data_IF_655576050007
#
_entry.id   IF_655576050007
#
_cell.length_a   1.000
_cell.length_b   1.000
_cell.length_c   1.000
_cell.angle_alpha   90.00
_cell.angle_beta   90.00
_cell.angle_gamma   90.00
#
_symmetry.space_group_name_H-M   'P 1'
#
loop_
_entity.id
_entity.type
_entity.pdbx_description
1 polymer ?
#
# COMPACT_ATOMS: atom_id res chain seq x y z
N UNK A 1 24.10 -27.22 -17.03
CA UNK A 1 22.90 -27.72 -16.49
C UNK A 1 22.23 -27.32 -15.56
N UNK A 2 20.76 -26.77 -15.92
CA UNK A 2 20.35 -25.77 -14.98
C UNK A 2 19.24 -26.32 -13.81
N UNK A 3 19.46 -25.78 -12.82
CA UNK A 3 18.73 -26.27 -11.07
C UNK A 3 17.87 -25.18 -10.76
N UNK A 4 16.55 -25.62 -11.27
CA UNK A 4 15.29 -25.15 -10.96
C UNK A 4 15.56 -24.29 -9.23
N UNK A 5 15.06 -23.14 -9.38
CA UNK A 5 14.74 -22.40 -8.86
C UNK A 5 12.97 -22.70 -8.37
N UNK A 6 13.05 -23.05 -7.43
CA UNK A 6 11.16 -23.20 -6.88
C UNK A 6 10.78 -21.60 -6.92
N UNK A 7 9.24 -21.65 -6.15
CA UNK A 7 8.48 -20.69 -6.10
C UNK A 7 8.71 -19.93 -4.62
N UNK A 8 9.13 -18.72 -4.45
CA UNK A 8 9.11 -18.17 -3.45
C UNK A 8 8.31 -18.06 -2.64
N UNK A 9 8.19 -18.67 -1.37
CA UNK A 9 7.42 -18.70 -0.04
C UNK A 9 6.81 -17.21 0.21
N UNK A 10 5.25 -17.38 0.06
CA UNK A 10 4.64 -15.69 0.34
C UNK A 10 4.60 -15.69 2.14
N UNK A 11 4.07 -17.15 2.68
CA UNK A 11 4.90 -17.19 4.06
C UNK A 11 6.04 -16.82 4.43
N UNK A 12 7.29 -16.65 4.15
CA UNK A 12 8.47 -16.57 4.58
C UNK A 12 8.55 -15.07 4.87
N UNK A 13 7.62 -13.91 4.15
CA UNK A 13 8.03 -12.72 4.25
C UNK A 13 7.35 -11.90 5.20
N UNK A 14 6.43 -12.81 5.53
CA UNK A 14 5.14 -12.22 6.07
C UNK A 14 5.70 -12.88 7.44
N UNK A 15 6.57 -13.74 7.88
CA UNK A 15 7.39 -14.36 9.09
C UNK A 15 8.49 -13.09 9.33
N UNK A 16 9.11 -12.68 8.64
CA UNK A 16 10.15 -12.23 8.62
C UNK A 16 9.70 -10.50 9.28
N UNK A 17 8.48 -9.87 8.34
CA UNK A 17 7.84 -8.62 8.54
C UNK A 17 7.41 -8.84 9.98
N UNK A 18 6.72 -9.65 10.74
CA UNK A 18 6.58 -9.80 11.78
C UNK A 18 7.80 -9.70 12.82
N UNK A 19 8.55 -10.35 12.77
CA UNK A 19 10.16 -9.95 13.37
C UNK A 19 10.18 -8.84 13.67
N UNK A 20 10.97 -8.20 12.21
CA UNK A 20 10.93 -7.05 12.34
C UNK A 20 10.16 -6.17 13.44
N UNK A 21 9.03 -6.11 13.51
CA UNK A 21 8.29 -5.59 14.31
C UNK A 21 8.08 -5.22 15.63
N UNK A 22 8.31 -7.21 15.74
CA UNK A 22 8.47 -7.25 17.10
C UNK A 22 9.99 -6.41 17.73
N UNK A 23 11.32 -6.57 16.94
CA UNK A 23 12.17 -5.47 17.66
C UNK A 23 12.09 -4.02 17.30
N UNK A 24 11.12 -3.72 16.64
CA UNK A 24 11.22 -2.29 16.94
C UNK A 24 10.64 -1.48 18.06
N UNK A 25 9.33 -2.27 18.41
CA UNK A 25 8.89 -2.21 19.85
C UNK A 25 9.73 -2.58 20.79
N UNK A 26 10.50 -3.29 20.97
CA UNK A 26 11.33 -3.91 22.02
C UNK A 26 12.60 -2.19 22.30
N UNK A 27 12.73 -2.13 21.61
CA UNK A 27 13.32 -0.60 21.47
C UNK A 27 12.99 0.67 22.12
N UNK A 28 11.99 0.82 22.14
CA UNK A 28 10.96 2.07 22.47
C UNK A 28 10.96 1.60 24.39
N UNK A 29 11.23 0.79 25.47
CA UNK A 29 11.04 0.58 26.67
C UNK A 29 12.27 0.48 27.22
N UNK A 30 12.64 1.79 27.37
CA UNK A 30 13.93 2.06 28.37
C UNK A 30 13.14 3.00 29.55
N UNK A 31 13.24 2.24 31.08
CA UNK A 31 13.16 2.94 32.05
C UNK A 31 13.48 4.62 32.23
N UNK A 32 13.48 5.73 31.79
CA UNK A 32 14.07 6.93 32.37
C UNK A 32 13.95 7.30 33.72
N UNK A 33 15.05 7.20 34.61
CA UNK A 33 15.69 7.77 35.79
C UNK A 33 14.23 9.10 36.73
N UNK A 34 14.08 8.20 37.74
CA UNK A 34 12.97 9.23 38.49
C UNK A 34 14.14 10.25 39.12
N UNK A 35 13.65 11.35 38.99
CA UNK A 35 14.35 12.36 39.64
C UNK A 35 13.17 13.07 40.78
N UNK A 36 13.76 12.31 42.11
CA UNK A 36 13.30 13.27 43.17
C UNK A 36 13.14 14.75 43.54
N UNK A 37 12.05 15.40 43.85
CA UNK A 37 12.23 16.61 44.21
C UNK A 37 10.92 16.81 45.45
N UNK A 38 11.68 16.98 46.81
CA UNK A 38 10.81 17.19 47.97
C UNK A 38 10.10 18.48 47.94
N UNK A 39 8.84 18.31 47.93
CA UNK A 39 7.73 19.82 48.23
C UNK A 39 6.76 19.20 49.65
N UNK A 40 6.83 20.32 50.45
CA UNK A 40 6.78 20.54 51.64
C UNK A 40 5.56 19.86 52.19
N UNK A 41 4.91 20.07 53.77
CA UNK A 41 3.71 19.45 53.62
C UNK A 41 3.01 21.02 54.10
N UNK A 42 1.68 21.36 53.67
CA UNK A 42 0.74 22.17 53.76
C UNK A 42 -0.62 21.45 54.23
N UNK A 43 -0.83 21.64 55.80
CA UNK A 43 -1.67 21.35 56.38
C UNK A 43 -2.86 22.23 56.51
N UNK A 44 -3.74 21.61 55.81
CA UNK A 44 -5.43 22.23 56.73
C UNK A 44 -6.10 21.11 56.38
N UNK A 45 -7.12 21.65 57.21
CA UNK A 45 -8.12 20.58 57.97
C UNK A 45 -9.60 20.47 57.51
N UNK A 46 -10.16 19.08 57.98
CA UNK A 46 -11.04 19.04 58.09
C UNK A 46 -12.81 19.89 57.23
N UNK A 47 -13.40 19.55 56.65
CA UNK A 47 -14.77 19.51 57.24
C UNK A 47 -15.56 18.63 56.36
N UNK A 48 -16.49 17.95 57.30
CA UNK A 48 -17.39 16.51 57.00
C UNK A 48 -18.85 17.73 56.65
N UNK A 49 -19.72 16.99 55.53
CA UNK A 49 -21.27 16.97 55.80
C UNK A 49 -21.70 16.83 54.43
N UNK A 50 -22.59 15.81 53.85
CA UNK A 50 -23.51 15.48 54.90
C UNK A 50 -25.05 15.95 53.69
N UNK A 51 -25.43 15.21 53.40
CA UNK A 51 -26.71 16.02 52.47
C UNK A 51 -26.67 15.79 51.27
N UNK A 52 -27.57 15.58 49.62
CA UNK A 52 -28.46 14.85 49.94
C UNK A 52 -28.92 14.09 48.72
N UNK A 53 -30.30 13.48 47.90
CA UNK A 53 -30.88 13.60 46.96
C UNK A 53 -30.75 12.88 46.01
N UNK A 54 -31.35 11.99 45.57
CA UNK A 54 -31.82 10.92 44.60
C UNK A 54 -32.25 11.82 43.25
N UNK A 55 -31.79 11.53 41.85
CA UNK A 55 -32.26 11.86 40.67
C UNK A 55 -32.12 10.86 39.33
N UNK A 56 -33.21 10.53 39.13
CA UNK A 56 -33.56 9.59 37.79
C UNK A 56 -33.42 10.11 36.65
N UNK A 57 -32.02 9.53 35.62
CA UNK A 57 -32.85 9.70 34.49
C UNK A 57 -31.40 9.43 33.65
N UNK A 58 -31.43 8.14 32.17
CA UNK A 58 -31.26 8.57 31.29
C UNK A 58 -30.04 7.74 30.69
N UNK A 59 -29.72 6.83 30.33
CA UNK A 59 -29.13 6.28 28.79
C UNK A 59 -28.82 7.32 27.91
N UNK A 60 -27.77 7.73 27.63
CA UNK A 60 -26.87 8.28 26.14
C UNK A 60 -27.64 7.20 25.17
N UNK A 61 -28.73 7.59 24.39
CA UNK A 61 -28.66 6.74 23.14
C UNK A 61 -27.83 7.38 22.25
N UNK A 62 -27.44 6.37 21.45
CA UNK A 62 -26.36 7.10 19.87
C UNK A 62 -26.07 8.56 19.38
N UNK A 63 -24.96 9.32 20.04
CA UNK A 63 -24.74 9.72 18.67
C UNK A 63 -23.43 9.32 17.90
N UNK A 64 -24.31 8.81 16.67
CA UNK A 64 -23.69 8.44 15.64
C UNK A 64 -23.22 9.89 14.54
N UNK A 65 -22.12 9.87 15.16
CA UNK A 65 -21.59 10.87 13.61
C UNK A 65 -21.84 10.50 12.25
N UNK A 66 -22.66 11.07 11.86
CA UNK A 66 -23.02 10.74 10.12
C UNK A 66 -21.89 11.21 9.38
N UNK A 67 -20.81 11.03 9.49
CA UNK A 67 -19.54 11.19 8.61
C UNK A 67 -19.92 10.80 7.38
N UNK A 68 -20.72 11.98 6.39
CA UNK A 68 -21.19 12.35 5.01
C UNK A 68 -19.65 11.52 4.06
N UNK A 69 -20.20 10.34 3.35
CA UNK A 69 -19.78 10.20 2.29
C UNK A 69 -19.59 11.43 0.86
N UNK A 70 -18.74 11.99 1.54
CA UNK A 70 -18.85 13.52 0.66
C UNK A 70 -18.09 12.64 -1.03
N UNK A 71 -18.82 13.01 -1.83
CA UNK A 71 -18.96 12.26 -3.27
C UNK A 71 -17.84 13.19 -3.74
N UNK A 72 -17.15 13.00 -4.10
CA UNK A 72 -15.59 13.51 -5.04
C UNK A 72 -16.47 14.21 -6.31
N UNK A 73 -16.01 15.41 -6.32
CA UNK A 73 -16.85 16.66 -7.38
C UNK A 73 -16.82 15.84 -8.78
N UNK A 74 -17.94 15.16 -9.13
CA UNK A 74 -18.06 14.88 -10.75
C UNK A 74 -17.98 16.10 -11.14
N UNK A 75 -17.16 17.09 -11.56
CA UNK A 75 -16.90 17.88 -13.02
C UNK A 75 -16.77 17.38 -14.15
N UNK A 76 -17.62 16.46 -14.59
CA UNK A 76 -17.56 16.31 -16.04
C UNK A 76 -17.96 17.65 -17.07
N UNK A 77 -17.07 18.31 -17.15
CA UNK A 77 -17.22 19.53 -18.45
C UNK A 77 -16.45 19.67 -19.09
N UNK A 78 -16.21 19.68 -20.48
CA UNK A 78 -15.43 20.60 -21.63
C UNK A 78 -13.92 19.99 -21.97
N UNK A 79 -14.49 19.75 -22.95
CA UNK A 79 -12.69 18.63 -23.21
C UNK A 79 -12.45 18.25 -24.50
N UNK A 80 -13.56 18.24 -25.49
CA UNK A 80 -13.49 17.44 -26.98
C UNK A 80 -11.90 17.66 -27.34
N UNK A 81 -11.26 16.39 -27.31
CA UNK A 81 -10.00 16.09 -27.52
C UNK A 81 -9.87 15.13 -28.08
N UNK A 82 -10.44 14.66 -28.99
CA UNK A 82 -10.02 13.93 -30.44
C UNK A 82 -9.00 13.09 -30.10
N UNK A 83 -8.56 11.98 -29.71
CA UNK A 83 -7.48 11.22 -29.91
C UNK A 83 -7.34 11.54 -31.92
N UNK A 84 -7.03 12.15 -32.53
CA UNK A 84 -6.32 12.02 -33.63
C UNK A 84 -4.82 12.06 -33.49
N UNK A 85 -4.12 10.32 -32.95
CA UNK A 85 -3.22 10.07 -33.60
C UNK A 85 -3.06 10.39 -35.27
N UNK A 86 -2.54 11.67 -35.52
CA UNK A 86 -2.15 12.33 -36.68
C UNK A 86 -0.79 11.81 -36.29
N UNK A 87 -0.26 10.22 -36.70
CA UNK A 87 1.17 10.25 -37.13
C UNK A 87 1.72 10.61 -38.67
N UNK A 88 1.88 11.95 -38.13
CA UNK A 88 2.18 12.66 -39.66
C UNK A 88 3.51 13.18 -39.72
N UNK A 89 4.53 12.66 -38.37
CA UNK A 89 5.75 13.31 -38.43
C UNK A 89 6.52 12.35 -39.49
N UNK A 90 6.46 11.20 -40.02
CA UNK A 90 7.25 10.14 -40.49
C UNK A 90 7.41 10.41 -41.68
N UNK A 91 7.03 11.08 -42.43
CA UNK A 91 7.37 11.77 -44.11
C UNK A 91 8.38 12.20 -44.30
N UNK A 92 8.65 13.20 -43.61
CA UNK A 92 9.68 14.47 -43.52
C UNK A 92 11.20 14.09 -43.43
N UNK A 93 11.27 12.90 -42.43
CA UNK A 93 12.18 12.84 -41.90
C UNK A 93 13.26 11.90 -42.67
N UNK A 94 12.48 10.71 -43.17
CA UNK A 94 12.59 9.74 -44.50
C UNK A 94 13.80 10.49 -45.18
N UNK A 95 12.93 11.53 -45.75
CA UNK A 95 13.17 11.66 -47.09
C UNK A 95 14.48 13.02 -47.21
N UNK A 96 14.46 13.89 -45.96
CA UNK A 96 15.73 14.29 -45.56
C UNK A 96 17.30 13.93 -44.77
N UNK A 97 16.78 12.55 -44.52
CA UNK A 97 17.66 11.72 -43.79
C UNK A 97 18.91 11.07 -45.37
N UNK A 98 17.39 11.32 -46.53
CA UNK A 98 18.36 10.38 -47.49
C UNK A 98 18.58 11.33 -48.31
N UNK A 99 18.42 12.78 -48.74
CA UNK A 99 18.95 13.63 -49.26
C UNK A 99 20.08 13.96 -48.46
N UNK A 100 20.11 14.17 -47.96
CA UNK A 100 21.84 14.29 -46.92
C UNK A 100 22.67 12.92 -47.23
N UNK A 101 22.11 12.10 -47.17
CA UNK A 101 22.63 10.90 -47.81
C UNK A 101 23.40 10.23 -48.89
N UNK A 102 22.41 10.91 -49.87
CA UNK A 102 22.51 10.98 -51.50
C UNK A 102 23.21 12.26 -51.71
N UNK A 103 23.34 13.27 -51.20
CA UNK A 103 24.77 14.09 -51.34
C UNK A 103 25.97 13.63 -50.58
N UNK A 104 26.37 12.70 -49.60
CA UNK A 104 27.11 11.98 -49.34
C UNK A 104 27.56 11.18 -50.28
N UNK A 105 26.78 10.65 -50.78
CA UNK A 105 27.30 9.60 -52.11
C UNK A 105 27.52 10.27 -53.27
N UNK A 106 27.90 11.26 -53.29
CA UNK A 106 28.32 11.80 -54.69
C UNK A 106 30.01 11.83 -54.58
N UNK A 107 30.21 11.04 -55.92
CA UNK A 107 32.13 10.70 -55.93
C UNK A 107 33.00 11.89 -55.35
N UNK A 108 32.64 13.23 -55.43
CA UNK A 108 33.01 14.44 -54.94
C UNK A 108 33.65 14.30 -53.85
N UNK A 109 32.77 13.81 -52.78
CA UNK A 109 32.89 13.99 -51.16
C UNK A 109 33.41 12.71 -50.47
N UNK A 110 33.65 11.47 -51.56
CA UNK A 110 33.76 10.09 -50.79
C UNK A 110 35.34 10.60 -49.94
N UNK A 111 36.02 11.04 -51.15
CA UNK A 111 37.52 11.09 -50.47
C UNK A 111 38.20 11.75 -49.34
N UNK A 112 37.03 12.72 -48.72
CA UNK A 112 36.53 13.53 -47.21
C UNK A 112 36.05 12.71 -46.20
N UNK A 113 35.01 10.90 -46.57
CA UNK A 113 34.42 10.50 -45.80
C UNK A 113 35.82 9.21 -45.27
N UNK A 114 37.10 9.32 -45.95
CA UNK A 114 38.15 8.42 -45.74
C UNK A 114 38.64 8.67 -44.27
N UNK A 115 38.98 7.74 -43.82
CA UNK A 115 39.38 7.74 -42.33
C UNK A 115 41.04 8.20 -42.30
N UNK A 116 41.44 8.33 -43.23
CA UNK A 116 42.94 8.29 -43.84
C UNK A 116 43.03 9.85 -44.31
N UNK A 117 42.19 10.68 -44.53
CA UNK A 117 41.70 11.74 -45.20
C UNK A 117 43.13 12.50 -44.84
N UNK A 118 44.31 13.06 -45.58
CA UNK A 118 45.47 13.82 -45.82
C UNK A 118 44.92 15.16 -46.52
N UNK A 119 45.00 16.06 -45.75
CA UNK A 119 44.64 17.38 -46.69
C UNK A 119 46.03 18.10 -47.35
N UNK A 120 46.76 17.66 -46.73
CA UNK A 120 48.55 17.99 -47.20
C UNK A 120 48.45 17.22 -48.70
N UNK A 121 48.12 15.82 -49.07
CA UNK A 121 48.51 15.43 -50.37
C UNK A 121 47.00 16.04 -50.95
N UNK A 122 45.70 16.10 -50.91
CA UNK A 122 44.89 16.68 -51.28
C UNK A 122 44.68 17.90 -52.52
N UNK A 123 45.32 18.52 -51.09
CA UNK A 123 45.46 20.11 -51.42
C UNK A 123 46.93 20.39 -52.57
N UNK A 124 47.88 19.17 -52.35
CA UNK A 124 49.19 19.06 -52.79
C UNK A 124 48.06 18.91 -54.69
N UNK A 125 47.74 17.54 -54.80
CA UNK A 125 47.40 17.16 -55.55
C UNK A 125 45.85 18.25 -56.63
N UNK A 126 45.34 18.71 -56.10
CA UNK A 126 44.47 19.62 -56.46
C UNK A 126 45.24 21.01 -56.97
N UNK A 127 46.62 21.57 -56.13
CA UNK A 127 47.10 22.17 -56.91
C UNK A 127 47.64 22.30 -58.01
N UNK A 128 48.16 20.73 -58.18
CA UNK A 128 48.87 19.88 -59.12
C UNK A 128 47.95 19.76 -60.64
N UNK A 129 46.32 19.79 -60.42
CA UNK A 129 45.61 19.55 -61.42
C UNK A 129 45.10 20.85 -61.87
N UNK A 130 45.60 21.78 -60.74
CA UNK A 130 44.70 23.08 -61.41
C UNK A 130 43.70 23.35 -60.96
N UNK A 131 42.95 22.41 -59.91
CA UNK A 131 40.83 22.35 -60.15
C UNK A 131 40.68 23.14 -58.80
N UNK A 132 41.76 24.09 -57.73
CA UNK A 132 41.67 24.45 -56.61
C UNK A 132 40.29 25.58 -56.45
N UNK A 133 40.08 26.11 -57.24
CA UNK A 133 39.03 27.16 -57.56
C UNK A 133 37.43 26.50 -57.56
N UNK A 134 37.80 25.66 -58.45
CA UNK A 134 36.39 24.21 -59.15
C UNK A 134 35.91 24.14 -57.22
N UNK A 135 37.47 22.82 -56.77
CA UNK A 135 36.92 22.32 -55.72
C UNK A 135 36.47 23.15 -54.54
N UNK A 136 36.93 24.36 -54.04
CA UNK A 136 36.56 25.44 -53.13
C UNK A 136 35.31 25.85 -53.79
N UNK A 137 34.60 25.97 -55.00
CA UNK A 137 32.95 26.18 -55.36
C UNK A 137 32.37 25.30 -54.82
N UNK A 138 32.48 23.65 -54.95
CA UNK A 138 31.95 22.47 -54.56
C UNK A 138 31.73 22.64 -52.77
N UNK A 139 32.55 22.71 -52.47
CA UNK A 139 32.91 22.38 -50.79
C UNK A 139 31.90 23.22 -50.11
N UNK A 140 32.12 24.62 -51.19
CA UNK A 140 31.23 25.95 -50.81
C UNK A 140 29.60 26.02 -50.92
N UNK A 141 29.25 25.07 -51.95
CA UNK A 141 28.16 24.78 -52.62
C UNK A 141 27.49 23.46 -51.91
N UNK A 142 28.20 22.64 -51.22
CA UNK A 142 28.36 21.01 -50.59
C UNK A 142 27.37 21.78 -49.13
N UNK A 143 28.69 23.03 -48.36
CA UNK A 143 28.32 23.24 -46.80
C UNK A 143 27.27 24.24 -46.94
N UNK A 144 26.87 24.61 -48.45
CA UNK A 144 25.55 25.69 -48.12
C UNK A 144 24.32 24.64 -48.07
N UNK A 145 24.37 23.54 -49.14
CA UNK A 145 23.15 22.57 -48.81
C UNK A 145 22.82 21.70 -47.95
N UNK A 146 24.03 21.60 -46.93
CA UNK A 146 24.24 20.74 -46.07
C UNK A 146 23.39 21.27 -44.98
N UNK A 147 23.74 22.72 -44.69
CA UNK A 147 23.37 23.79 -44.27
C UNK A 147 21.27 24.40 -44.00
N UNK A 148 21.41 24.16 -45.62
CA UNK A 148 19.72 24.35 -45.59
C UNK A 148 18.90 22.59 -45.40
N UNK A 149 19.21 21.67 -45.58
CA UNK A 149 18.99 20.50 -45.25
C UNK A 149 19.08 20.09 -43.83
N UNK A 150 19.83 20.99 -43.10
CA UNK A 150 20.26 20.87 -41.68
C UNK A 150 18.91 21.28 -40.97
N UNK A 151 18.87 22.64 -41.57
CA UNK A 151 17.79 23.52 -41.20
C UNK A 151 16.34 23.13 -41.20
N UNK A 152 16.04 22.17 -42.18
CA UNK A 152 14.61 21.79 -42.69
C UNK A 152 14.64 20.67 -41.84
N UNK A 153 15.66 19.77 -41.54
CA UNK A 153 15.28 18.67 -40.49
C UNK A 153 15.21 18.96 -39.55
N UNK A 154 15.80 20.30 -38.48
CA UNK A 154 15.84 20.84 -37.57
C UNK A 154 14.00 21.41 -37.49
N UNK A 155 13.92 22.13 -39.06
CA UNK A 155 12.21 23.26 -38.19
C UNK A 155 11.09 21.96 -38.74
N UNK A 156 11.52 21.14 -39.21
CA UNK A 156 10.39 19.88 -39.58
C UNK A 156 10.36 19.04 -38.21
N UNK A 157 11.61 18.59 -37.23
CA UNK A 157 11.61 17.69 -36.31
C UNK A 157 10.87 18.48 -35.21
N UNK A 158 11.46 19.83 -34.95
CA UNK A 158 10.98 20.70 -33.44
C UNK A 158 9.58 20.39 -33.40
N UNK A 159 8.70 20.36 -33.97
CA UNK A 159 6.81 20.11 -33.55
C UNK A 159 6.70 19.09 -33.49
N UNK A 160 7.45 18.07 -33.82
CA UNK A 160 7.45 16.35 -33.06
C UNK A 160 7.86 16.55 -31.56
N UNK A 161 9.27 16.86 -31.83
CA UNK A 161 9.67 16.72 -30.56
C UNK A 161 8.81 17.28 -29.45
N UNK A 162 8.50 18.68 -29.56
CA UNK A 162 7.68 19.70 -28.56
C UNK A 162 6.32 18.45 -28.54
N UNK A 163 5.77 18.31 -29.44
CA UNK A 163 4.27 17.18 -29.21
C UNK A 163 4.55 16.21 -28.32
N UNK A 164 5.83 15.62 -28.36
CA UNK A 164 6.13 14.45 -27.66
C UNK A 164 6.33 14.46 -26.32
N UNK A 165 7.01 16.11 -26.47
CA UNK A 165 7.39 16.43 -24.53
C UNK A 165 6.11 17.04 -23.92
N UNK A 166 5.13 17.40 -24.69
CA UNK A 166 4.00 18.01 -24.03
C UNK A 166 3.15 16.80 -23.81
N UNK A 167 3.05 15.81 -24.71
CA UNK A 167 2.78 14.36 -24.42
C UNK A 167 3.09 13.82 -23.39
N UNK A 168 4.02 14.29 -23.18
CA UNK A 168 5.39 13.23 -21.39
C UNK A 168 4.82 14.06 -20.43
N UNK A 169 4.72 14.71 -20.64
CA UNK A 169 3.95 16.09 -19.35
C UNK A 169 2.65 15.74 -19.21
N UNK A 170 1.67 15.47 -20.24
CA UNK A 170 0.58 14.71 -19.82
C UNK A 170 0.09 13.53 -19.50
N UNK A 171 1.03 12.77 -19.50
CA UNK A 171 1.24 11.40 -19.35
C UNK A 171 1.88 11.51 -17.56
N UNK A 172 2.67 12.44 -16.94
CA UNK A 172 3.46 12.53 -16.10
C UNK A 172 2.18 13.09 -15.18
N UNK A 173 1.08 13.75 -15.89
CA UNK A 173 -0.14 14.42 -14.84
C UNK A 173 -1.20 13.03 -14.37
N UNK A 174 -1.77 12.06 -15.70
CA UNK A 174 -2.41 11.14 -15.10
C UNK A 174 -1.54 10.10 -13.91
N UNK A 175 -0.29 10.16 -14.36
CA UNK A 175 0.55 8.96 -13.07
C UNK A 175 -0.16 9.46 -11.94
N UNK A 176 0.09 10.92 -11.80
CA UNK A 176 0.11 11.44 -10.15
C UNK A 176 -1.00 11.60 -9.80
N UNK A 177 -2.56 12.14 -10.81
CA UNK A 177 -3.74 11.30 -10.49
C UNK A 177 -3.87 9.89 -9.80
N UNK A 178 -2.87 8.76 -10.82
CA UNK A 178 -3.55 7.33 -10.13
C UNK A 178 -2.84 7.38 -8.86
N UNK A 179 -1.46 7.39 -8.96
CA UNK A 179 -0.92 7.73 -7.60
C UNK A 179 -1.99 8.10 -6.25
N UNK A 180 -2.25 9.35 -6.43
CA UNK A 180 -3.50 9.94 -5.56
C UNK A 180 -4.61 8.96 -5.27
N UNK A 181 -5.22 8.24 -6.53
CA UNK A 181 -5.97 7.45 -6.22
C UNK A 181 -5.94 5.93 -5.40
N UNK A 182 -4.64 5.76 -5.98
CA UNK A 182 -3.92 4.50 -5.16
C UNK A 182 -3.87 4.82 -3.85
N UNK A 183 -3.59 6.16 -3.38
CA UNK A 183 -3.32 6.22 -1.93
C UNK A 183 -4.83 6.46 -1.20
N UNK A 184 -5.79 6.93 -2.08
CA UNK A 184 -6.82 7.02 -1.23
C UNK A 184 -7.76 5.79 -1.03
N UNK A 185 -7.60 5.03 -2.44
CA UNK A 185 -7.77 3.43 -1.99
C UNK A 185 -7.16 2.74 -0.99
N UNK A 186 -5.88 2.91 -0.66
CA UNK A 186 -4.99 2.16 0.50
C UNK A 186 -5.44 2.59 1.74
N UNK A 187 -6.24 3.62 1.69
CA UNK A 187 -6.55 4.15 2.91
C UNK A 187 -7.90 3.89 2.95
N UNK A 188 -8.82 3.66 1.99
CA UNK A 188 -9.91 2.83 2.27
C UNK A 188 -9.59 1.51 2.42
N UNK A 189 -9.33 1.00 2.00
CA UNK A 189 -8.75 -0.33 2.70
C UNK A 189 -8.30 -0.44 4.15
N UNK A 190 -7.71 0.02 4.16
CA UNK A 190 -6.91 -0.16 5.60
C UNK A 190 -8.03 0.48 6.90
N UNK A 191 -9.26 1.85 6.43
CA UNK A 191 -10.07 2.19 7.13
C UNK A 191 -11.24 0.32 7.45
N UNK A 192 -11.34 -0.09 6.12
CA UNK A 192 -12.09 -1.20 6.11
C UNK A 192 -11.74 -2.31 6.69
N UNK A 193 -10.13 -2.76 6.72
CA UNK A 193 -9.64 -3.90 7.85
C UNK A 193 -9.43 -3.36 9.06
N UNK A 194 -9.88 -1.86 9.37
CA UNK A 194 -9.94 -1.75 11.26
C UNK A 194 -11.56 -1.85 11.55
N UNK A 195 -12.75 -1.65 10.64
CA UNK A 195 -13.96 -1.72 11.05
C UNK A 195 -13.99 -3.40 10.82
N UNK A 196 -13.40 -4.45 10.68
CA UNK A 196 -13.63 -6.01 10.07
C UNK A 196 -12.56 -6.65 11.45
N UNK A 197 -11.75 -6.33 11.60
CA UNK A 197 -10.96 -6.74 12.43
C UNK A 197 -10.92 -6.67 13.64
N UNK A 198 -11.49 -5.59 14.44
CA UNK A 198 -11.49 -5.04 15.90
C UNK A 198 -13.08 -5.59 16.06
N UNK A 199 -14.12 -5.81 15.64
CA UNK A 199 -15.58 -5.98 15.84
C UNK A 199 -15.41 -7.79 16.15
N UNK A 200 -14.47 -8.48 15.00
CA UNK A 200 -14.25 -9.75 14.65
C UNK A 200 -13.02 -10.25 16.17
N UNK A 201 -12.60 -9.50 16.65
CA UNK A 201 -11.83 -9.87 17.87
C UNK A 201 -12.52 -9.83 18.89
N UNK A 202 -13.58 -8.55 19.40
CA UNK A 202 -14.34 -8.67 20.20
C UNK A 202 -15.84 -9.49 20.32
N UNK A 203 -16.25 -9.72 19.13
CA UNK A 203 -16.75 -11.51 19.04
C UNK A 203 -16.32 -12.72 19.53
N UNK A 204 -15.09 -13.01 19.04
CA UNK A 204 -14.25 -14.43 19.38
C UNK A 204 -13.90 -13.75 21.02
N UNK A 205 -13.66 -12.90 21.73
CA UNK A 205 -13.19 -12.75 22.91
C UNK A 205 -14.65 -12.42 23.61
N UNK A 206 -15.86 -12.26 22.94
CA UNK A 206 -17.36 -12.56 24.08
C UNK A 206 -17.95 -14.14 23.81
N UNK A 207 -17.50 -14.84 22.76
CA UNK A 207 -17.94 -15.95 22.58
C UNK A 207 -17.11 -17.03 23.14
N UNK A 208 -16.00 -16.89 23.62
CA UNK A 208 -14.74 -17.30 24.91
C UNK A 208 -15.57 -16.98 26.27
N UNK A 209 -15.64 -15.88 26.50
CA UNK A 209 -16.21 -15.82 27.65
C UNK A 209 -17.73 -15.84 27.76
N UNK A 210 -18.30 -16.63 26.61
CA UNK A 210 -20.11 -17.02 26.86
C UNK A 210 -19.99 -18.42 27.21
N UNK A 211 -18.81 -18.98 26.52
CA UNK A 211 -18.74 -20.27 26.48
C UNK A 211 -18.06 -21.32 28.07
N UNK A 212 -17.53 -20.13 28.32
CA UNK A 212 -16.70 -20.26 30.29
C UNK A 212 -18.06 -20.05 31.02
N UNK A 213 -18.98 -19.13 30.29
CA UNK A 213 -20.47 -19.02 31.49
C UNK A 213 -21.61 -19.98 31.37
N UNK A 214 -21.51 -20.84 30.24
CA UNK A 214 -21.84 -21.91 29.84
C UNK A 214 -21.25 -23.04 30.82
N UNK A 215 -20.20 -23.68 30.48
CA UNK A 215 -19.31 -24.54 31.41
C UNK A 215 -19.66 -24.25 33.12
N UNK A 216 -19.74 -22.56 33.44
CA UNK A 216 -19.93 -22.34 34.59
C UNK A 216 -21.23 -22.73 35.36
N UNK A 217 -22.02 -22.29 34.32
CA UNK A 217 -23.44 -22.66 34.53
C UNK A 217 -24.12 -24.24 34.57
N UNK A 218 -23.27 -24.90 33.60
CA UNK A 218 -23.87 -26.59 34.08
C UNK A 218 -23.14 -26.83 35.33
N UNK A 219 -21.87 -26.97 35.64
CA UNK A 219 -21.07 -26.71 36.78
C UNK A 219 -22.04 -26.90 38.01
N UNK A 220 -22.52 -25.43 38.17
CA UNK A 220 -23.37 -24.82 39.20
C UNK A 220 -24.83 -26.27 39.09
N UNK A 221 -25.37 -26.12 37.86
CA UNK A 221 -26.65 -27.19 37.91
C UNK A 221 -26.26 -28.82 38.43
N UNK A 222 -25.30 -29.14 38.32
CA UNK A 222 -24.62 -30.33 38.75
C UNK A 222 -24.01 -30.25 40.20
N UNK A 223 -23.31 -29.19 40.85
CA UNK A 223 -23.91 -29.02 42.49
C UNK A 223 -24.90 -29.02 43.10
N UNK A 224 -25.40 -27.93 42.42
CA UNK A 224 -27.35 -28.04 43.04
C UNK A 224 -27.99 -29.57 42.87
N UNK A 225 -27.66 -30.48 42.23
CA UNK A 225 -28.19 -31.33 41.90
C UNK A 225 -27.97 -32.42 43.13
N UNK A 226 -26.60 -32.33 42.76
CA UNK A 226 -25.51 -33.11 44.22
C UNK A 226 -26.12 -32.73 45.61
N UNK A 227 -26.33 -31.31 45.81
CA UNK A 227 -26.47 -31.15 46.95
C UNK A 227 -27.72 -31.50 47.66
N UNK A 228 -29.18 -31.58 46.35
CA UNK A 228 -29.58 -32.01 46.86
C UNK A 228 -30.35 -33.72 47.08
N UNK A 229 -29.42 -34.39 46.22
CA UNK A 229 -29.13 -35.59 46.33
C UNK A 229 -28.56 -36.16 47.51
N UNK A 230 -27.51 -35.59 48.10
CA UNK A 230 -26.80 -35.20 49.46
C UNK A 230 -27.94 -35.49 50.42
N UNK A 231 -28.44 -34.26 50.24
CA UNK A 231 -29.84 -33.58 51.35
C UNK A 231 -30.71 -34.44 51.95
N UNK A 232 -31.11 -35.38 50.46
CA UNK A 232 -32.19 -36.47 50.51
C UNK A 232 -31.58 -37.85 51.32
N UNK A 233 -30.40 -38.39 50.86
CA UNK A 233 -29.91 -38.86 51.20
C UNK A 233 -29.53 -39.28 52.84
N UNK A 234 -28.99 -38.11 53.39
CA UNK A 234 -28.81 -37.89 54.94
C UNK A 234 -29.59 -37.97 55.87
N UNK A 235 -31.75 -37.84 54.60
CA UNK A 235 -33.12 -37.79 55.15
C UNK A 235 -33.33 -39.32 55.61
N UNK A 236 -32.45 -39.80 54.30
CA UNK A 236 -32.78 -41.60 54.53
C UNK A 236 -32.05 -42.37 55.40
N UNK A 237 -30.66 -41.33 55.24
CA UNK A 237 -30.40 -42.48 56.49
C UNK A 237 -30.11 -42.18 57.81
N UNK A 238 -30.69 -40.78 58.13
CA UNK A 238 -31.78 -41.20 59.53
C UNK A 238 -33.22 -41.47 59.60
N UNK A 239 -33.58 -42.28 58.29
CA UNK A 239 -34.71 -43.13 59.03
C UNK A 239 -34.39 -44.72 59.34
N UNK A 240 -33.17 -44.84 59.73
CA UNK A 240 -32.39 -46.19 60.01
C UNK A 240 -33.07 -47.33 58.42
N UNK A 241 -32.95 -48.84 59.44
CA UNK A 241 -33.18 -50.05 58.66
C UNK A 241 -34.12 -49.92 57.66
N UNK A 242 -35.04 -49.08 57.96
CA UNK A 242 -36.07 -49.46 56.99
C UNK A 242 -36.17 -48.77 55.16
N UNK A 243 -35.16 -47.46 55.73
CA UNK A 243 -35.00 -46.55 54.28
C UNK A 243 -33.61 -46.98 53.63
N UNK A 244 -33.25 -47.70 53.93
CA UNK A 244 -31.35 -47.97 53.44
C UNK A 244 -31.80 -48.78 51.91
N UNK A 245 -32.96 -49.34 51.35
CA UNK A 245 -32.87 -49.80 49.84
C UNK A 245 -33.26 -47.98 48.81
N UNK A 246 -33.80 -47.10 49.75
CA UNK A 246 -34.20 -45.93 49.42
C UNK A 246 -32.57 -44.85 49.12
N UNK A 247 -31.72 -45.35 50.12
CA UNK A 247 -30.73 -44.64 50.51
C UNK A 247 -29.50 -45.38 49.47
N UNK A 248 -29.46 -46.43 49.00
CA UNK A 248 -28.81 -46.82 47.99
C UNK A 248 -29.20 -46.77 46.89
N UNK A 249 -30.38 -46.32 46.46
CA UNK A 249 -30.97 -45.75 45.47
C UNK A 249 -30.43 -44.14 44.56
N UNK A 250 -30.77 -43.58 45.96
CA UNK A 250 -29.71 -42.22 45.88
C UNK A 250 -28.45 -41.65 45.68
N UNK A 251 -27.88 -43.03 46.46
CA UNK A 251 -26.27 -43.00 46.04
C UNK A 251 -25.78 -43.39 44.84
N UNK A 252 -26.78 -44.47 44.09
CA UNK A 252 -26.11 -45.34 42.41
C UNK A 252 -26.74 -43.84 41.68
N UNK A 253 -28.22 -42.87 41.79
CA UNK A 253 -28.21 -41.90 40.98
C UNK A 253 -26.68 -40.63 41.68
N UNK A 254 -26.62 -40.74 42.54
CA UNK A 254 -24.90 -39.79 43.12
C UNK A 254 -24.06 -39.98 42.22
N UNK A 255 -23.91 -41.51 41.59
CA UNK A 255 -22.51 -42.14 41.04
C UNK A 255 -22.34 -41.88 39.25
N UNK A 256 -23.98 -42.11 38.75
CA UNK A 256 -23.63 -41.93 37.41
C UNK A 256 -24.14 -40.40 37.16
N UNK A 257 -24.14 -39.40 37.77
CA UNK A 257 -24.05 -37.97 37.46
C UNK A 257 -22.28 -37.73 37.39
N UNK A 258 -21.37 -38.47 38.00
CA UNK A 258 -20.19 -37.72 38.26
C UNK A 258 -19.73 -38.45 36.66
N UNK A 259 -20.21 -39.21 35.67
CA UNK A 259 -19.87 -39.66 34.59
C UNK A 259 -20.31 -38.54 33.51
N UNK A 260 -21.05 -37.57 33.24
CA UNK A 260 -21.70 -36.94 32.03
C UNK A 260 -21.72 -35.55 32.76
#
# INVERSE_FOLDING_TARGET
MAESAGPVDSASWVRWALGARLLQNARETQPGSARFQPTKPTRQAARVGGAESAGILRHPLGRAAADVITPAPANMEGGDGGITVAGHGALGSGVAAATVRELLQDECYSDFLSEDFDVKIYTSQSIHQAVISEQLAKLAQGISQLDKELHLQVVTRHEDLLAQATGIESLEGVLQMMQTRIGALQGAVDRMKAKIVEPYNKIVARTAQLARLQVACDLLRRIIRILYLSKRLQGQLQGGSREITKAAQSLNELDIEQIY
#
